data_IF_826375882936
#
_entry.id   IF_826375882936
#
_cell.length_a   1.000
_cell.length_b   1.000
_cell.length_c   1.000
_cell.angle_alpha   90.00
_cell.angle_beta   90.00
_cell.angle_gamma   90.00
#
_symmetry.space_group_name_H-M   'P 1'
#
loop_
_entity.id
_entity.type
_entity.pdbx_description
1 polymer ?
#
# COMPACT_ATOMS: atom_id res chain seq x y z
N UNK A 1 74.03 -38.59 10.09
CA UNK A 1 73.85 -38.97 8.66
C UNK A 1 72.76 -39.95 7.99
N UNK A 2 71.76 -39.41 7.74
CA UNK A 2 70.85 -39.64 6.66
C UNK A 2 69.91 -38.33 6.36
N UNK A 3 69.98 -38.43 5.17
CA UNK A 3 69.36 -37.41 4.32
C UNK A 3 67.56 -37.61 4.39
N UNK A 4 66.59 -36.81 4.20
CA UNK A 4 66.70 -35.96 3.43
C UNK A 4 65.17 -34.93 3.42
N UNK A 5 64.79 -33.87 4.62
CA UNK A 5 63.45 -33.98 4.27
C UNK A 5 63.37 -32.64 3.74
N UNK A 6 62.52 -32.41 2.36
CA UNK A 6 62.58 -31.40 1.54
C UNK A 6 61.34 -30.63 1.74
N UNK A 7 61.38 -29.53 2.91
CA UNK A 7 59.95 -28.62 3.37
C UNK A 7 59.73 -27.50 2.24
N UNK A 8 58.82 -27.43 1.26
CA UNK A 8 58.44 -26.94 0.30
C UNK A 8 57.11 -25.37 1.17
N UNK A 9 57.09 -24.14 0.42
CA UNK A 9 56.71 -23.15 1.26
C UNK A 9 55.12 -22.91 1.28
N UNK A 10 54.83 -22.12 2.36
CA UNK A 10 53.93 -21.81 2.42
C UNK A 10 53.76 -20.74 1.58
N UNK A 11 52.64 -20.06 1.02
CA UNK A 11 51.90 -18.64 0.90
C UNK A 11 50.39 -18.64 1.43
N UNK A 12 50.96 -17.28 1.79
CA UNK A 12 49.60 -16.59 2.87
C UNK A 12 48.80 -15.84 1.56
N UNK A 13 47.67 -15.45 2.09
CA UNK A 13 46.68 -14.42 1.58
C UNK A 13 45.71 -14.69 0.76
N UNK A 14 44.35 -14.48 1.29
CA UNK A 14 43.41 -14.31 0.04
C UNK A 14 41.85 -14.67 1.00
N UNK A 15 41.64 -13.81 1.91
CA UNK A 15 40.36 -13.74 2.35
C UNK A 15 39.04 -13.72 1.06
N UNK A 16 38.50 -14.75 1.10
CA UNK A 16 37.60 -14.93 -0.13
C UNK A 16 36.43 -15.02 0.56
N UNK A 17 35.95 -13.53 -0.05
CA UNK A 17 34.26 -13.50 0.35
C UNK A 17 33.50 -14.04 -0.24
N UNK A 18 32.93 -14.69 0.90
CA UNK A 18 31.76 -15.90 0.67
C UNK A 18 30.45 -14.99 0.33
N UNK A 19 30.31 -15.09 -1.13
CA UNK A 19 28.79 -14.95 -1.74
C UNK A 19 27.62 -14.40 -1.14
N UNK A 20 27.50 -13.06 -2.09
CA UNK A 20 26.07 -12.70 -1.44
C UNK A 20 25.18 -13.40 -2.14
N UNK A 21 24.69 -14.66 -2.19
CA UNK A 21 23.76 -15.14 -2.67
C UNK A 21 22.37 -14.46 -2.37
N UNK A 22 22.18 -13.81 -3.80
CA UNK A 22 20.83 -13.19 -3.84
C UNK A 22 19.74 -14.51 -4.27
N UNK A 23 18.99 -14.32 -2.62
CA UNK A 23 17.93 -15.64 -2.46
C UNK A 23 16.69 -14.76 -3.12
N UNK A 24 16.43 -14.83 -4.53
CA UNK A 24 15.61 -14.66 -5.75
C UNK A 24 14.28 -15.36 -5.05
N UNK A 25 13.36 -14.80 -3.78
CA UNK A 25 12.03 -15.21 -3.45
C UNK A 25 11.47 -15.24 -4.42
N UNK A 26 11.15 -16.47 -4.61
CA UNK A 26 9.97 -16.72 -5.78
C UNK A 26 8.44 -16.75 -4.65
N UNK A 27 7.72 -15.79 -4.79
CA UNK A 27 7.08 -15.11 -4.69
C UNK A 27 5.63 -16.14 -5.23
N UNK A 28 5.18 -17.42 -4.61
CA UNK A 28 4.22 -18.53 -5.40
C UNK A 28 3.35 -17.41 -5.93
N UNK A 29 3.33 -17.36 -7.14
CA UNK A 29 1.88 -16.94 -8.26
C UNK A 29 0.96 -18.34 -8.13
N UNK A 30 -0.06 -17.79 -7.28
CA UNK A 30 -1.96 -18.42 -7.47
C UNK A 30 -1.86 -17.94 -9.14
N UNK A 31 -0.99 -18.78 -9.71
CA UNK A 31 -1.86 -18.82 -11.30
C UNK A 31 -3.34 -19.18 -11.43
N UNK A 32 -3.83 -18.06 -11.22
CA UNK A 32 -5.50 -18.03 -11.74
C UNK A 32 -5.06 -18.54 -13.05
N UNK A 33 -5.18 -20.13 -13.24
CA UNK A 33 -5.52 -20.54 -14.84
C UNK A 33 -6.25 -19.51 -15.64
N UNK A 34 -6.46 -18.34 -16.64
CA UNK A 34 -6.75 -18.08 -17.53
C UNK A 34 -7.36 -19.31 -18.24
N UNK A 35 -8.55 -19.91 -18.00
CA UNK A 35 -9.28 -20.75 -18.70
C UNK A 35 -9.76 -19.75 -19.57
N UNK A 36 -9.57 -20.44 -21.07
CA UNK A 36 -9.83 -19.87 -22.41
C UNK A 36 -11.08 -19.60 -21.57
N UNK A 37 -12.00 -18.52 -22.01
CA UNK A 37 -13.61 -18.62 -21.38
C UNK A 37 -14.32 -18.60 -22.76
N UNK A 38 -14.63 -19.57 -23.37
CA UNK A 38 -15.67 -19.99 -24.08
C UNK A 38 -16.62 -19.27 -24.01
N UNK A 39 -16.54 -17.91 -25.15
CA UNK A 39 -17.90 -17.38 -25.43
C UNK A 39 -18.93 -17.83 -25.35
N UNK A 40 -19.71 -18.27 -24.27
CA UNK A 40 -21.53 -17.90 -23.77
C UNK A 40 -21.72 -16.30 -23.86
N UNK A 41 -22.22 -16.34 -25.17
CA UNK A 41 -23.10 -14.89 -25.41
C UNK A 41 -24.00 -14.54 -23.81
N UNK A 42 -23.31 -13.98 -22.90
CA UNK A 42 -24.64 -13.92 -22.37
C UNK A 42 -24.73 -12.19 -22.40
N UNK A 43 -25.90 -11.84 -22.28
CA UNK A 43 -26.54 -10.39 -22.22
C UNK A 43 -25.75 -9.50 -21.78
N UNK A 44 -25.27 -8.24 -21.81
CA UNK A 44 -24.39 -7.31 -20.99
C UNK A 44 -25.77 -7.14 -19.85
N UNK A 45 -24.51 -7.56 -18.91
CA UNK A 45 -25.10 -6.97 -17.22
C UNK A 45 -25.04 -5.78 -17.55
N UNK A 46 -25.84 -5.40 -17.18
CA UNK A 46 -26.03 -3.23 -16.96
C UNK A 46 -25.86 -2.78 -15.81
N UNK A 47 -24.96 -2.30 -15.72
CA UNK A 47 -24.20 -1.61 -15.21
C UNK A 47 -23.26 -1.91 -14.42
N UNK A 48 -22.10 -2.27 -14.55
CA UNK A 48 -20.44 -2.70 -13.95
C UNK A 48 -20.52 -0.58 -14.10
N UNK A 49 -20.76 -0.09 -12.68
CA UNK A 49 -20.38 1.35 -12.27
C UNK A 49 -18.89 1.28 -13.28
N UNK A 50 -19.00 2.02 -14.24
CA UNK A 50 -17.77 2.95 -14.59
C UNK A 50 -17.06 3.51 -14.04
N UNK A 51 -16.20 3.18 -12.92
CA UNK A 51 -15.26 3.95 -11.67
C UNK A 51 -14.23 4.72 -12.70
N UNK A 52 -13.96 4.31 -13.87
CA UNK A 52 -13.13 5.37 -14.77
C UNK A 52 -11.67 4.56 -15.40
N UNK A 53 -11.69 3.66 -13.88
CA UNK A 53 -10.44 2.81 -13.89
C UNK A 53 -10.46 1.39 -14.82
N UNK A 54 -9.21 1.52 -15.60
CA UNK A 54 -9.78 0.42 -16.35
C UNK A 54 -8.69 -1.23 -15.77
N UNK A 55 -8.73 -2.33 -16.09
CA UNK A 55 -7.74 -3.74 -15.57
C UNK A 55 -6.69 -3.43 -16.00
N UNK A 56 -5.68 -3.43 -14.50
CA UNK A 56 -5.95 -3.80 -13.57
C UNK A 56 -6.54 -2.74 -12.56
N UNK A 57 -6.34 -2.02 -12.72
CA UNK A 57 -6.95 -0.08 -11.58
C UNK A 57 -8.24 -1.11 -11.37
N UNK A 58 -8.88 -1.04 -12.15
CA UNK A 58 -10.41 -1.55 -11.85
C UNK A 58 -10.72 -2.47 -10.63
N UNK A 59 -10.13 -3.40 -10.29
CA UNK A 59 -9.92 -4.70 -9.37
C UNK A 59 -10.90 -5.38 -9.73
N UNK A 60 -10.94 -6.47 -8.79
CA UNK A 60 -11.48 -7.50 -9.06
C UNK A 60 -13.25 -7.11 -9.20
N UNK A 61 -14.03 -7.40 -10.16
CA UNK A 61 -15.58 -7.24 -10.70
C UNK A 61 -16.47 -7.50 -9.08
N UNK A 62 -17.08 -6.29 -8.88
CA UNK A 62 -18.39 -6.19 -8.08
C UNK A 62 -17.63 -5.18 -7.15
N UNK A 63 -16.54 -4.94 -6.82
CA UNK A 63 -15.87 -3.46 -5.79
C UNK A 63 -15.57 -2.50 -6.42
N UNK A 64 -15.66 -2.25 -7.57
CA UNK A 64 -15.48 -1.09 -8.00
C UNK A 64 -16.30 0.04 -7.13
N UNK A 65 -17.37 -0.03 -6.66
CA UNK A 65 -18.12 1.03 -6.04
C UNK A 65 -17.64 1.17 -4.55
N UNK A 66 -17.12 -0.03 -4.20
CA UNK A 66 -16.07 -0.04 -2.39
C UNK A 66 -15.13 1.20 -2.55
N UNK A 67 -14.58 1.65 -3.31
CA UNK A 67 -13.08 2.48 -3.29
C UNK A 67 -13.99 3.87 -3.14
N UNK A 68 -13.02 4.81 -3.23
CA UNK A 68 -13.16 6.24 -2.42
C UNK A 68 -14.01 6.84 -4.23
N UNK A 69 -14.91 7.76 -4.16
CA UNK A 69 -15.28 8.16 -5.63
C UNK A 69 -14.38 9.36 -5.89
N UNK A 70 -14.68 9.89 -7.14
CA UNK A 70 -14.36 11.47 -7.15
C UNK A 70 -14.70 12.55 -6.61
N UNK A 71 -13.54 13.53 -6.14
CA UNK A 71 -14.62 14.43 -5.04
C UNK A 71 -15.45 15.27 -6.01
N UNK A 72 -16.44 15.94 -5.79
CA UNK A 72 -17.88 16.64 -6.58
C UNK A 72 -17.42 18.20 -5.87
N UNK A 73 -17.15 18.66 -4.95
CA UNK A 73 -16.77 19.43 -4.49
C UNK A 73 -15.67 19.85 -3.17
N UNK A 74 -14.99 21.22 -3.60
CA UNK A 74 -13.63 21.43 -3.03
C UNK A 74 -13.59 20.95 -1.22
N UNK A 75 -14.84 21.10 -0.47
CA UNK A 75 -15.37 21.04 1.13
C UNK A 75 -14.75 19.19 1.11
N UNK A 76 -14.77 18.20 0.22
CA UNK A 76 -14.41 17.28 0.26
C UNK A 76 -12.98 16.45 0.17
N UNK A 77 -12.09 17.66 -0.31
CA UNK A 77 -10.89 17.63 -0.52
C UNK A 77 -10.06 16.58 1.45
N UNK A 78 -9.27 16.24 0.91
CA UNK A 78 -8.94 15.69 1.95
C UNK A 78 -10.02 14.79 3.47
N UNK A 79 -11.19 14.78 3.39
CA UNK A 79 -11.76 14.84 4.88
C UNK A 79 -12.20 13.47 4.87
N UNK A 80 -12.07 12.34 5.98
CA UNK A 80 -11.89 11.27 6.13
C UNK A 80 -13.19 10.83 6.13
N UNK A 81 -13.07 9.27 6.16
CA UNK A 81 -14.88 8.50 6.01
C UNK A 81 -15.68 8.80 6.74
N UNK A 82 -14.62 8.64 8.00
CA UNK A 82 -15.55 8.79 9.55
C UNK A 82 -16.13 7.16 9.57
N UNK A 83 -16.42 6.56 11.19
CA UNK A 83 -17.07 5.88 11.22
C UNK A 83 -17.99 5.08 10.56
N UNK A 84 -18.81 5.47 10.48
CA UNK A 84 -20.15 4.93 9.64
C UNK A 84 -20.03 4.34 8.22
N UNK A 85 -19.22 5.19 7.76
CA UNK A 85 -18.54 4.80 6.09
C UNK A 85 -17.63 4.13 6.47
N UNK A 86 -16.63 3.74 7.08
CA UNK A 86 -15.32 3.13 6.91
C UNK A 86 -16.70 1.29 7.67
N UNK A 87 -17.15 1.39 8.64
CA UNK A 87 -18.27 -0.03 9.13
C UNK A 87 -19.04 -0.37 7.52
N UNK A 88 -19.53 0.36 6.66
CA UNK A 88 -20.53 -0.06 5.85
C UNK A 88 -19.49 -0.35 4.81
N UNK A 89 -18.03 0.13 4.27
CA UNK A 89 -17.42 -0.32 3.53
C UNK A 89 -17.01 -1.83 3.99
N UNK A 90 -16.34 -1.76 5.40
CA UNK A 90 -16.32 -3.61 5.81
C UNK A 90 -17.33 -4.27 5.53
N UNK A 91 -18.30 -3.98 5.75
CA UNK A 91 -19.41 -5.06 5.54
C UNK A 91 -19.37 -5.76 4.19
N UNK A 92 -19.33 -4.48 3.30
CA UNK A 92 -19.27 -5.34 1.46
C UNK A 92 -18.07 -5.55 1.67
N UNK A 93 -17.11 -5.62 2.22
CA UNK A 93 -15.88 -6.05 1.37
C UNK A 93 -15.70 -7.55 2.27
N UNK A 94 -16.71 -8.17 3.19
CA UNK A 94 -17.26 -9.35 3.94
C UNK A 94 -16.00 -9.03 5.38
N UNK A 95 -16.02 -8.24 5.81
CA UNK A 95 -15.76 -7.88 7.63
C UNK A 95 -16.46 -7.26 8.22
N UNK A 96 -16.60 -7.47 9.81
CA UNK A 96 -16.89 -6.69 10.51
C UNK A 96 -16.05 -6.15 11.85
N UNK A 97 -16.67 -5.40 12.61
CA UNK A 97 -16.05 -4.41 13.76
C UNK A 97 -15.21 -5.57 14.68
N UNK A 98 -16.19 -6.52 14.89
CA UNK A 98 -15.74 -7.91 16.01
C UNK A 98 -14.46 -8.44 15.42
N UNK A 99 -14.00 -8.48 14.18
CA UNK A 99 -12.95 -9.18 13.27
C UNK A 99 -11.69 -8.47 13.43
N UNK A 100 -11.51 -6.99 13.74
CA UNK A 100 -10.62 -6.24 14.42
C UNK A 100 -10.03 -6.63 15.82
N UNK A 101 -8.60 -6.32 15.45
CA UNK A 101 -8.10 -6.77 16.75
C UNK A 101 -8.57 -5.87 17.97
N UNK A 102 -8.35 -6.48 19.06
CA UNK A 102 -8.59 -5.61 20.42
C UNK A 102 -7.70 -4.70 20.93
N UNK A 103 -8.82 -3.67 21.74
CA UNK A 103 -7.05 -2.88 21.92
C UNK A 103 -6.23 -2.68 22.53
N UNK A 104 -5.94 -3.93 23.66
CA UNK A 104 -4.64 -4.64 23.72
C UNK A 104 -3.88 -5.62 22.89
N UNK A 105 -4.26 -5.90 21.86
CA UNK A 105 -3.64 -6.45 20.57
C UNK A 105 -3.27 -5.59 19.91
N UNK A 106 -3.82 -4.51 19.49
CA UNK A 106 -3.54 -3.18 18.72
C UNK A 106 -2.48 -2.77 19.31
N UNK A 107 -2.49 -2.31 20.83
CA UNK A 107 -1.39 -1.41 21.25
C UNK A 107 -0.31 -2.37 21.08
N UNK A 108 -0.13 -3.99 21.39
CA UNK A 108 0.81 -4.49 21.84
C UNK A 108 1.51 -4.80 20.08
N UNK A 109 0.75 -4.83 19.30
CA UNK A 109 1.26 -4.58 17.83
C UNK A 109 1.84 -3.82 17.32
N UNK A 110 1.11 -2.45 17.32
CA UNK A 110 2.17 -0.89 17.28
C UNK A 110 3.14 -0.46 17.83
N UNK A 111 3.13 -1.07 19.52
CA UNK A 111 4.53 -0.85 19.98
C UNK A 111 5.92 -1.84 19.79
N UNK A 112 5.32 -2.77 18.90
CA UNK A 112 6.50 -3.94 19.18
C UNK A 112 6.46 -4.92 19.72
N UNK A 113 5.25 -4.41 20.82
CA UNK A 113 5.22 -5.84 21.98
C UNK A 113 4.05 -7.28 21.48
N UNK A 114 3.66 -7.74 22.29
CA UNK A 114 3.38 -9.36 22.09
C UNK A 114 4.41 -10.38 22.03
N UNK A 115 4.10 -11.55 21.98
CA UNK A 115 4.81 -12.74 21.36
C UNK A 115 5.52 -12.79 19.97
N UNK A 116 6.92 -12.62 19.76
CA UNK A 116 7.49 -11.98 18.57
C UNK A 116 7.64 -10.91 18.25
N UNK A 117 7.11 -9.85 19.40
CA UNK A 117 7.45 -8.55 18.89
C UNK A 117 8.26 -7.65 18.45
N UNK A 118 8.30 -7.15 17.28
CA UNK A 118 9.19 -6.02 17.00
C UNK A 118 9.11 -4.80 16.56
N UNK A 119 9.50 -3.86 16.86
CA UNK A 119 9.34 -2.27 17.22
C UNK A 119 9.84 -1.83 15.68
N UNK A 120 10.98 -2.16 14.81
CA UNK A 120 10.78 -2.02 13.32
C UNK A 120 9.71 -2.01 12.19
N UNK A 121 9.44 -3.50 12.87
CA UNK A 121 8.23 -3.84 11.95
C UNK A 121 6.61 -2.99 12.33
N UNK A 122 6.54 -2.58 13.62
CA UNK A 122 5.98 -1.57 14.59
C UNK A 122 5.68 -0.11 13.82
N UNK A 123 7.23 0.69 13.88
CA UNK A 123 7.41 1.47 13.47
C UNK A 123 6.89 1.71 11.73
N UNK A 124 7.15 0.82 10.51
CA UNK A 124 6.65 0.49 9.46
C UNK A 124 4.93 0.10 9.17
N UNK A 125 4.51 -0.29 9.95
CA UNK A 125 3.34 -0.67 10.07
C UNK A 125 2.64 0.89 10.68
N UNK A 126 2.72 1.59 11.29
CA UNK A 126 2.35 2.79 12.02
C UNK A 126 2.36 3.75 11.17
N UNK A 127 3.68 3.74 10.26
CA UNK A 127 3.84 4.68 9.35
C UNK A 127 2.79 4.18 7.92
N UNK A 128 2.89 3.13 7.35
CA UNK A 128 1.67 2.73 6.68
C UNK A 128 0.51 3.32 7.32
N UNK A 129 0.02 3.12 8.49
CA UNK A 129 -1.50 3.58 8.98
C UNK A 129 -1.35 5.58 8.79
N UNK A 130 -0.50 6.15 9.34
CA UNK A 130 -0.45 7.24 9.15
C UNK A 130 -0.29 8.10 7.59
N UNK A 131 0.40 7.60 7.09
CA UNK A 131 0.29 7.71 5.51
C UNK A 131 -0.88 8.09 4.79
N UNK A 132 -1.77 7.07 4.96
CA UNK A 132 -2.97 6.28 4.39
C UNK A 132 -3.90 6.77 5.18
N UNK A 133 -3.98 7.64 6.25
CA UNK A 133 -4.86 8.51 6.88
C UNK A 133 -4.56 9.82 7.02
N UNK A 134 -3.69 10.33 6.06
CA UNK A 134 -3.14 11.59 6.26
C UNK A 134 -4.25 12.58 5.77
N UNK A 135 -5.41 12.69 6.45
CA UNK A 135 -6.59 13.62 5.98
C UNK A 135 -6.84 14.83 6.64
N UNK A 136 -8.14 15.49 7.18
CA UNK A 136 -8.09 16.69 7.37
C UNK A 136 -7.94 16.21 9.44
N UNK A 137 -7.29 16.86 10.30
CA UNK A 137 -7.00 16.87 11.13
C UNK A 137 -6.05 15.87 11.57
N UNK A 138 -5.19 15.45 10.52
CA UNK A 138 -4.08 14.27 10.26
C UNK A 138 -3.09 14.42 9.61
N UNK A 139 -2.57 15.93 9.72
CA UNK A 139 -1.63 16.66 8.87
C UNK A 139 0.12 15.43 9.06
N UNK A 140 0.64 14.95 8.23
CA UNK A 140 1.90 14.66 8.15
C UNK A 140 2.92 15.59 8.05
N UNK A 141 3.99 15.82 9.04
CA UNK A 141 5.06 16.57 9.23
C UNK A 141 6.21 15.94 8.91
N UNK A 142 6.81 16.96 7.69
CA UNK A 142 8.43 16.46 6.84
C UNK A 142 9.02 17.88 7.14
N UNK A 143 10.44 17.71 6.35
CA UNK A 143 11.26 18.90 6.43
C UNK A 143 11.50 19.36 4.98
N UNK A 144 10.91 20.57 4.86
CA UNK A 144 10.71 20.79 3.32
C UNK A 144 11.90 21.99 4.04
N UNK A 145 12.93 22.25 3.25
CA UNK A 145 14.02 22.86 3.01
C UNK A 145 14.42 23.83 4.22
N UNK A 146 14.74 22.89 5.80
CA UNK A 146 15.04 22.58 6.92
C UNK A 146 13.83 23.12 7.79
N UNK A 147 12.73 23.70 7.21
CA UNK A 147 11.49 23.61 8.08
C UNK A 147 10.26 22.40 7.91
N UNK A 148 10.12 22.25 9.40
CA UNK A 148 9.43 21.00 9.78
C UNK A 148 7.36 21.83 9.16
N UNK A 149 7.16 21.17 8.32
CA UNK A 149 6.09 21.62 7.47
C UNK A 149 4.71 20.74 7.32
N UNK A 150 3.59 21.07 7.62
CA UNK A 150 2.28 19.59 7.52
C UNK A 150 1.97 19.90 5.91
N UNK A 151 1.32 18.70 5.79
CA UNK A 151 0.77 18.42 4.80
C UNK A 151 -0.25 17.42 4.65
N UNK A 152 -1.35 17.27 3.89
CA UNK A 152 -2.31 16.91 3.53
C UNK A 152 -2.89 16.61 2.09
N UNK A 153 -2.63 15.37 1.78
CA UNK A 153 -2.64 15.00 0.68
C UNK A 153 -3.08 13.46 -0.08
N UNK A 154 -3.66 12.57 1.03
CA UNK A 154 -4.01 11.93 0.47
C UNK A 154 -5.25 11.15 -0.16
N UNK A 155 -6.43 12.24 -0.38
CA UNK A 155 -7.30 12.66 -1.37
C UNK A 155 -6.21 12.17 -2.74
N UNK A 156 -5.18 12.80 -2.96
CA UNK A 156 -4.45 13.05 -4.33
C UNK A 156 -4.05 11.47 -4.39
N UNK A 157 -3.79 10.74 -4.00
CA UNK A 157 -3.25 9.72 -3.29
C UNK A 157 -1.42 9.70 -3.44
N UNK A 158 -1.26 11.09 -3.12
CA UNK A 158 0.19 11.25 -2.46
C UNK A 158 0.42 11.36 -1.11
N UNK A 159 1.70 11.75 -0.43
CA UNK A 159 1.67 12.54 0.62
C UNK A 159 3.57 12.87 0.79
N UNK A 160 3.74 13.47 1.68
CA UNK A 160 5.34 13.86 1.33
C UNK A 160 6.02 12.98 2.61
N UNK A 161 7.63 12.41 2.38
CA UNK A 161 7.95 11.79 3.11
C UNK A 161 8.82 12.44 3.97
N UNK A 162 9.31 12.09 5.16
CA UNK A 162 10.43 12.68 6.02
C UNK A 162 11.51 13.44 5.62
N UNK A 163 12.20 13.56 4.78
CA UNK A 163 12.98 14.58 3.62
C UNK A 163 12.40 15.23 2.91
N UNK A 164 10.66 15.46 2.68
CA UNK A 164 10.28 16.42 1.96
C UNK A 164 9.93 16.17 0.51
N UNK A 165 10.06 15.09 -0.05
CA UNK A 165 10.21 14.76 -0.99
C UNK A 165 8.38 14.28 -1.43
N UNK A 166 7.84 14.97 -2.05
CA UNK A 166 6.26 14.29 -2.77
C UNK A 166 6.21 13.18 -3.48
N UNK A 167 5.68 12.66 -2.78
CA UNK A 167 5.17 10.56 -3.84
C UNK A 167 4.10 9.97 -3.78
N UNK A 168 3.65 9.02 -3.95
CA UNK A 168 2.45 7.93 -4.35
C UNK A 168 3.30 7.08 -3.55
N UNK A 169 2.15 6.66 -1.59
CA UNK A 169 2.00 6.05 -1.18
C UNK A 169 2.51 4.21 -1.45
N UNK A 170 2.48 4.06 -2.91
CA UNK A 170 3.16 3.20 -3.83
C UNK A 170 4.02 2.81 -3.75
N UNK A 171 4.85 4.68 -3.77
CA UNK A 171 6.55 4.21 -3.89
C UNK A 171 6.95 3.09 -3.74
N UNK A 172 8.46 3.04 -4.53
CA UNK A 172 9.07 1.72 -4.00
C UNK A 172 9.66 1.88 -2.12
N UNK A 173 10.69 2.92 -2.09
CA UNK A 173 11.01 3.00 -0.64
C UNK A 173 9.67 3.80 0.42
N UNK A 174 8.72 4.03 -0.04
CA UNK A 174 7.81 4.31 0.87
C UNK A 174 7.31 3.01 2.23
N UNK A 175 7.15 3.42 3.10
CA UNK A 175 6.41 2.27 3.84
C UNK A 175 5.72 1.60 3.95
N UNK A 176 4.54 1.87 3.22
CA UNK A 176 3.46 1.45 2.38
C UNK A 176 3.88 0.35 1.36
N UNK A 177 5.20 -0.07 0.76
CA UNK A 177 6.12 -0.52 -0.64
C UNK A 177 6.83 -1.67 0.88
N UNK A 178 7.27 -1.27 1.52
CA UNK A 178 8.11 -2.07 2.24
C UNK A 178 7.21 -3.02 3.11
N UNK A 179 5.87 -2.84 3.94
CA UNK A 179 5.38 -3.82 4.34
C UNK A 179 4.93 -5.17 3.97
N UNK A 180 5.01 -5.34 2.55
CA UNK A 180 4.55 -6.04 1.73
C UNK A 180 5.51 -7.01 2.32
N UNK A 181 6.43 -7.12 2.77
CA UNK A 181 7.55 -8.43 3.40
C UNK A 181 6.94 -8.55 4.41
N UNK A 182 6.30 -7.56 4.99
CA UNK A 182 5.87 -7.95 6.51
C UNK A 182 4.38 -8.67 6.84
N UNK A 183 3.64 -8.64 5.41
CA UNK A 183 2.01 -9.08 5.51
C UNK A 183 2.21 -10.33 4.72
N UNK A 184 3.78 -10.34 3.62
CA UNK A 184 3.71 -12.10 3.03
C UNK A 184 2.85 -13.03 3.29
N UNK A 185 2.54 -14.01 2.77
CA UNK A 185 2.43 -15.52 3.98
C UNK A 185 3.81 -16.14 4.54
N UNK A 186 3.59 -16.07 5.91
CA UNK A 186 4.45 -16.48 6.92
C UNK A 186 5.27 -15.39 7.38
N UNK A 187 5.40 -13.97 6.36
CA UNK A 187 5.93 -12.91 6.87
C UNK A 187 5.16 -12.28 8.78
N UNK A 188 6.09 -11.80 8.67
CA UNK A 188 5.86 -10.56 10.08
C UNK A 188 4.57 -11.08 11.29
N UNK A 189 3.55 -9.54 10.26
CA UNK A 189 2.27 -9.85 10.44
C UNK A 189 1.38 -11.05 10.57
N UNK A 190 1.69 -11.77 9.71
CA UNK A 190 0.55 -13.11 9.93
C UNK A 190 0.96 -13.83 10.95
N UNK A 191 2.46 -14.42 11.29
CA UNK A 191 2.76 -15.11 12.49
C UNK A 191 2.54 -14.68 13.78
N UNK A 192 2.77 -13.27 13.99
CA UNK A 192 2.51 -12.39 14.98
C UNK A 192 1.11 -12.76 15.41
N UNK A 193 0.27 -12.21 14.77
CA UNK A 193 -1.33 -12.85 14.46
C UNK A 193 -1.68 -13.58 15.19
N UNK A 194 -0.55 -14.84 14.55
CA UNK A 194 -1.43 -16.75 15.14
C UNK A 194 -0.71 -16.55 16.75
N UNK A 195 0.07 -16.34 16.95
CA UNK A 195 0.89 -16.12 18.42
C UNK A 195 0.84 -15.45 19.54
N UNK A 196 -0.45 -14.61 19.01
CA UNK A 196 -0.82 -13.23 20.46
C UNK A 196 -2.43 -13.63 19.83
N UNK A 197 -2.99 -14.65 19.48
CA UNK A 197 -4.52 -14.98 19.61
C UNK A 197 -5.91 -14.17 18.52
N UNK A 198 -4.84 -13.48 17.30
CA UNK A 198 -5.78 -12.68 16.83
C UNK A 198 -5.76 -13.48 15.67
N UNK A 199 -5.93 -14.69 15.63
CA UNK A 199 -5.91 -16.03 14.09
C UNK A 199 -7.51 -15.48 13.74
N UNK A 200 -8.21 -15.04 14.43
CA UNK A 200 -9.82 -15.05 14.00
C UNK A 200 -9.70 -13.40 12.83
N UNK A 201 -9.13 -12.57 13.63
CA UNK A 201 -8.98 -11.57 12.45
C UNK A 201 -7.84 -11.85 10.94
N UNK A 202 -7.07 -12.58 10.83
CA UNK A 202 -6.17 -13.32 9.98
C UNK A 202 -6.85 -13.59 9.14
N UNK A 203 -8.01 -14.64 9.73
CA UNK A 203 -9.32 -15.67 8.40
C UNK A 203 -9.88 -14.83 8.18
N UNK A 204 -10.55 -13.75 9.17
CA UNK A 204 -11.03 -12.93 8.37
C UNK A 204 -10.60 -11.96 7.24
N UNK A 205 -9.47 -11.08 7.53
CA UNK A 205 -9.12 -10.70 6.41
C UNK A 205 -8.73 -11.13 4.85
N UNK A 206 -8.22 -13.24 5.25
CA UNK A 206 -8.32 -13.88 3.84
C UNK A 206 -9.47 -14.46 3.44
N UNK A 207 -10.59 -14.29 3.86
CA UNK A 207 -12.14 -14.05 3.78
C UNK A 207 -12.37 -13.09 2.89
N UNK A 208 -12.15 -12.07 3.13
CA UNK A 208 -13.02 -10.90 3.16
C UNK A 208 -11.97 -10.60 1.34
N UNK A 209 -12.59 -9.24 1.14
CA UNK A 209 -12.09 -8.60 -0.33
C UNK A 209 -10.52 -8.94 -0.57
N UNK A 210 -10.18 -8.92 0.40
CA UNK A 210 -8.50 -8.55 0.42
C UNK A 210 -7.68 -9.12 -0.26
N UNK A 211 -8.08 -11.08 -0.34
CA UNK A 211 -7.43 -11.66 -0.94
C UNK A 211 -7.66 -11.59 -2.42
N UNK A 212 -8.73 -11.25 -2.95
CA UNK A 212 -8.89 -11.18 -4.37
C UNK A 212 -8.48 -9.97 -5.12
N UNK A 213 -8.60 -8.47 -4.08
CA UNK A 213 -8.31 -7.44 -4.64
C UNK A 213 -6.64 -7.32 -4.54
N UNK A 214 -5.58 -8.26 -3.64
CA UNK A 214 -4.38 -8.19 -3.90
C UNK A 214 -3.87 -8.54 -4.82
N UNK A 215 -4.36 -9.30 -5.30
CA UNK A 215 -3.43 -9.61 -6.63
C UNK A 215 -3.76 -8.85 -7.52
N UNK A 216 -5.03 -8.19 -7.77
CA UNK A 216 -4.71 -6.96 -8.73
C UNK A 216 -4.12 -6.14 -8.56
N UNK A 217 -3.88 -4.77 -7.16
CA UNK A 217 -3.05 -4.24 -6.62
C UNK A 217 -1.83 -4.92 -6.88
N UNK A 218 -1.15 -5.61 -6.83
CA UNK A 218 0.30 -6.71 -7.15
C UNK A 218 0.37 -6.12 -8.71
N UNK A 219 -0.91 -6.27 -9.47
CA UNK A 219 -0.38 -6.23 -11.44
C UNK A 219 -0.27 -5.13 -11.50
N UNK A 220 -1.21 -4.06 -10.51
CA UNK A 220 -1.47 -2.29 -10.96
C UNK A 220 0.21 -2.14 -10.49
N UNK A 221 0.63 -2.73 -9.06
CA UNK A 221 1.81 -1.71 -8.91
C UNK A 221 3.09 -2.21 -9.43
N UNK A 222 2.82 -3.38 -10.07
CA UNK A 222 4.00 -3.46 -11.27
C UNK A 222 4.35 -3.51 -12.93
N UNK A 223 2.86 -2.62 -13.17
CA UNK A 223 2.58 -1.69 -14.07
C UNK A 223 2.84 -0.45 -14.40
N UNK A 224 2.52 0.13 -13.03
CA UNK A 224 2.40 1.83 -13.05
C UNK A 224 4.02 2.52 -12.79
N UNK A 225 4.62 1.62 -13.14
CA UNK A 225 6.37 2.69 -13.22
C UNK A 225 6.76 3.14 -11.99
N UNK A 226 8.12 3.93 -11.55
CA UNK A 226 8.38 4.50 -10.70
C UNK A 226 7.38 5.64 -9.83
N UNK A 227 6.86 6.30 -10.91
CA UNK A 227 5.88 7.48 -10.17
C UNK A 227 4.67 6.93 -9.40
N UNK A 228 4.15 5.31 -9.93
CA UNK A 228 2.97 4.93 -9.17
C UNK A 228 1.74 5.40 -9.47
N UNK A 229 1.24 6.47 -10.69
CA UNK A 229 0.66 7.47 -11.16
C UNK A 229 -0.51 6.53 -11.72
N UNK A 230 -1.89 6.41 -11.65
CA UNK A 230 -2.89 6.19 -12.32
C UNK A 230 -3.82 6.46 -13.40
N UNK A 231 -4.36 6.23 -14.20
CA UNK A 231 -5.18 6.96 -14.81
C UNK A 231 -6.53 6.97 -14.74
N UNK A 232 -7.69 7.54 -14.33
CA UNK A 232 -8.78 7.37 -14.49
C UNK A 232 -9.85 8.13 -15.57
N UNK A 233 -10.50 7.94 -16.38
CA UNK A 233 -11.24 8.04 -17.37
C UNK A 233 -12.56 7.93 -17.16
N UNK A 234 -13.51 8.39 -17.16
CA UNK A 234 -14.48 9.12 -17.58
C UNK A 234 -15.42 9.65 -18.37
N UNK A 235 -15.92 9.03 -19.14
CA UNK A 235 -16.27 9.47 -21.11
C UNK A 235 -15.08 10.32 -21.31
N UNK A 236 -15.17 10.86 -22.01
CA UNK A 236 -14.57 11.71 -22.63
C UNK A 236 -13.42 12.25 -22.00
N UNK A 237 -12.97 12.81 -20.58
CA UNK A 237 -11.97 13.33 -19.22
C UNK A 237 -11.11 12.03 -18.96
N UNK A 238 -10.11 12.20 -18.88
CA UNK A 238 -9.00 11.31 -18.23
C UNK A 238 -8.25 12.55 -17.38
N UNK A 239 -8.02 11.90 -16.48
CA UNK A 239 -7.54 12.34 -15.02
C UNK A 239 -6.50 11.56 -14.69
N UNK A 240 -5.10 12.03 -13.79
CA UNK A 240 -4.46 10.86 -13.06
C UNK A 240 -4.63 11.30 -11.32
N UNK A 241 -4.16 10.32 -10.88
CA UNK A 241 -4.25 9.86 -9.34
C UNK A 241 -3.20 9.36 -9.10
N UNK A 242 -3.04 9.72 -7.62
CA UNK A 242 -1.84 8.31 -7.12
C UNK A 242 -2.22 6.97 -6.91
N UNK A 243 -1.82 5.81 -7.51
CA UNK A 243 -2.42 4.58 -7.46
C UNK A 243 -3.02 4.02 -6.11
N UNK A 244 -2.51 4.55 -4.95
CA UNK A 244 -2.95 3.86 -3.75
C UNK A 244 -4.84 4.71 -3.94
N UNK A 245 -5.05 5.21 -4.27
CA UNK A 245 -7.11 5.73 -4.36
C UNK A 245 -7.30 4.93 -5.73
N UNK A 246 -6.53 3.88 -6.32
CA UNK A 246 -7.04 2.94 -6.91
C UNK A 246 -7.85 1.74 -6.41
N UNK A 247 -9.34 1.44 -6.99
CA UNK A 247 -10.14 -0.06 -6.12
C UNK A 247 -8.80 -0.33 -5.42
N UNK A 248 -8.56 -1.52 -6.14
CA UNK A 248 -7.49 -2.96 -5.41
C UNK A 248 -6.75 -2.22 -4.62
N UNK A 249 -5.88 -1.54 -4.79
CA UNK A 249 -4.92 -1.15 -3.53
C UNK A 249 -5.49 -0.13 -2.25
N UNK A 250 -6.73 0.46 -2.57
CA UNK A 250 -7.34 1.23 -1.72
C UNK A 250 -8.20 0.16 -0.62
N UNK A 251 -8.53 -0.94 -1.51
CA UNK A 251 -9.87 -1.79 -0.60
C UNK A 251 -8.47 -2.50 0.09
N UNK A 252 -7.35 -3.12 -0.19
CA UNK A 252 -6.11 -3.54 0.35
C UNK A 252 -5.54 -3.33 1.68
N UNK A 253 -5.86 -1.81 1.49
CA UNK A 253 -4.75 -0.63 2.40
C UNK A 253 -6.06 -0.46 3.41
N UNK A 254 -7.53 -0.33 3.01
CA UNK A 254 -8.52 -0.31 3.89
C UNK A 254 -8.47 -1.77 4.90
N UNK A 255 -8.71 -2.71 4.21
CA UNK A 255 -8.67 -4.06 5.07
C UNK A 255 -8.32 -4.51 6.03
N UNK A 256 -6.48 -4.51 5.45
CA UNK A 256 -5.47 -3.84 6.58
C UNK A 256 -5.97 -3.29 7.45
N UNK A 257 -5.93 -1.93 7.43
CA UNK A 257 -6.00 -1.32 8.48
C UNK A 257 -7.28 -1.26 9.41
N UNK A 258 -8.27 -1.57 8.68
CA UNK A 258 -9.58 -2.22 9.34
C UNK A 258 -9.84 -3.25 10.51
N UNK A 259 -9.30 -3.93 10.33
CA UNK A 259 -8.45 -5.35 11.05
C UNK A 259 -7.76 -5.10 12.01
N UNK A 260 -6.91 -4.20 11.89
CA UNK A 260 -5.91 -3.55 13.08
C UNK A 260 -6.61 -2.52 14.25
N UNK A 261 -7.59 -1.55 13.78
CA UNK A 261 -8.33 -0.97 13.90
C UNK A 261 -9.50 0.22 13.26
N UNK A 262 -10.53 -0.27 13.33
CA UNK A 262 -11.71 0.38 12.67
C UNK A 262 -11.82 1.90 12.58
N UNK A 263 -10.98 2.73 13.70
CA UNK A 263 -11.03 3.78 13.76
C UNK A 263 -9.88 4.78 13.28
N UNK A 264 -9.07 3.82 12.98
CA UNK A 264 -7.67 4.22 11.88
C UNK A 264 -7.89 4.20 10.41
N UNK A 265 -9.18 3.34 10.12
CA UNK A 265 -9.37 3.34 8.88
C UNK A 265 -10.40 4.27 8.46
N UNK A 266 -11.37 4.41 9.21
CA UNK A 266 -12.51 5.47 9.30
C UNK A 266 -11.81 6.79 9.18
N UNK A 267 -10.70 6.78 9.28
CA UNK A 267 -9.52 8.26 8.59
C UNK A 267 -9.17 8.05 7.43
N UNK A 268 -9.05 7.30 7.11
CA UNK A 268 -8.51 7.25 5.42
C UNK A 268 -9.64 8.34 4.65
N UNK A 269 -8.92 8.70 2.92
CA UNK A 269 -9.88 9.40 2.79
C UNK A 269 -11.23 9.03 2.23
N UNK A 270 -11.88 10.06 1.66
CA UNK A 270 -13.91 9.46 1.56
C UNK A 270 -13.72 9.87 0.05
N UNK A 271 -12.55 10.58 -0.46
CA UNK A 271 -12.96 10.83 -1.80
C UNK A 271 -11.24 10.96 -2.27
N UNK A 272 -11.23 10.98 -3.91
CA UNK A 272 -10.09 10.97 -4.28
C UNK A 272 -10.29 12.75 -5.16
N UNK A 273 -9.18 12.89 -5.63
CA UNK A 273 -9.03 13.96 -6.52
C UNK A 273 -7.69 14.05 -7.54
N UNK A 274 -8.32 14.24 -8.74
CA UNK A 274 -6.75 14.85 -9.46
C UNK A 274 -5.74 15.40 -9.17
N UNK A 275 -4.53 14.63 -9.50
CA UNK A 275 -2.96 15.36 -9.03
C UNK A 275 -3.09 16.61 -9.95
N UNK A 276 -2.79 17.48 -9.59
CA UNK A 276 -2.63 18.63 -10.96
C UNK A 276 -1.56 18.76 -12.35
N UNK A 277 -1.94 18.43 -13.26
CA UNK A 277 -0.51 18.17 -14.15
C UNK A 277 0.56 18.48 -14.14
N UNK A 278 0.66 19.84 -14.10
CA UNK A 278 2.50 20.09 -13.60
C UNK A 278 3.35 19.06 -12.36
N UNK A 279 2.01 18.54 -11.29
CA UNK A 279 3.07 17.77 -10.44
C UNK A 279 3.20 16.38 -11.41
N UNK A 280 2.04 16.44 -12.19
CA UNK A 280 1.62 14.89 -12.27
C UNK A 280 3.33 14.58 -13.64
N UNK A 281 3.47 15.58 -14.44
CA UNK A 281 4.48 15.66 -15.11
C UNK A 281 5.80 15.75 -14.84
N UNK A 282 5.91 16.22 -13.66
CA UNK A 282 7.80 16.19 -12.98
C UNK A 282 7.43 14.88 -12.54
N UNK A 283 6.61 14.50 -11.72
CA UNK A 283 6.60 13.20 -11.15
C UNK A 283 6.96 11.74 -12.02
N UNK A 284 6.19 11.88 -13.52
CA UNK A 284 6.60 10.75 -14.25
C UNK A 284 8.13 11.04 -14.80
N UNK A 285 8.40 12.52 -14.79
CA UNK A 285 9.84 13.11 -15.51
C UNK A 285 10.84 12.18 -14.34
N UNK A 286 10.36 12.31 -13.43
CA UNK A 286 11.39 11.87 -12.45
C UNK A 286 11.83 10.08 -12.18
N UNK A 287 13.03 9.79 -12.09
CA UNK A 287 13.15 8.10 -12.02
C UNK A 287 13.12 7.95 -10.73
N UNK A 288 12.61 8.46 -10.40
CA UNK A 288 12.23 7.61 -8.71
C UNK A 288 10.63 8.04 -8.65
N UNK A 289 9.95 8.80 -9.22
CA UNK A 289 8.77 9.31 -9.03
C UNK A 289 8.72 10.21 -8.09
N UNK A 290 9.39 10.83 -7.98
CA UNK A 290 9.52 11.62 -6.45
C UNK A 290 10.38 12.87 -6.90
N UNK A 291 9.39 13.95 -6.24
CA UNK A 291 10.02 15.63 -6.59
C UNK A 291 10.18 16.31 -5.04
N UNK A 292 10.45 17.58 -5.32
CA UNK A 292 10.38 18.22 -4.31
C UNK A 292 9.46 19.13 -3.53
N UNK A 293 8.69 18.39 -2.61
CA UNK A 293 7.24 18.88 -1.87
C UNK A 293 7.08 20.52 -2.11
N UNK A 294 8.85 21.30 -1.92
CA UNK A 294 8.51 22.45 -1.68
C UNK A 294 8.04 23.69 -3.02
N UNK A 295 8.82 22.42 -4.17
CA UNK A 295 8.48 23.45 -5.80
C UNK A 295 7.24 23.24 -5.83
N UNK A 296 6.11 22.09 -5.75
CA UNK A 296 5.48 22.01 -6.37
C UNK A 296 3.56 22.54 -4.92
N UNK A 297 4.45 22.90 -3.50
CA UNK A 297 3.30 22.67 -3.00
C UNK A 297 2.32 23.87 -3.73
N UNK A 298 2.05 25.08 -3.53
CA UNK A 298 1.11 25.91 -4.31
C UNK A 298 0.15 25.60 -5.42
N UNK A 299 0.81 24.18 -5.95
CA UNK A 299 -0.31 23.48 -6.90
C UNK A 299 -1.46 22.80 -6.37
N UNK A 300 -1.40 22.48 -4.54
CA UNK A 300 -2.11 21.77 -3.52
C UNK A 300 -3.28 22.98 -3.11
N UNK A 301 -4.55 22.49 -2.80
CA UNK A 301 -5.70 23.02 -2.23
C UNK A 301 -5.81 23.17 -1.02
#
# INVERSE_FOLDING_TARGET
MRSGGLTGPRPRRGAGYRGIGIAAAVIGLCIVSLGVSQTATGEPVANAADSGFSVPFSGAPGYEQVAPTRMSSPDQLNQPLGEAAADRIAAQIGLDRADALTDQQYQDLSSGGGVGGNRDAANVINACVDILANTVGRPLYSDVGGQRTPSTLASYGLYVNPSGMLESPANADAPTRQVNTLIAPGGYVGNWLRDNGATRSLVALYRSAYTVQAAYGFVAQQISGAAQLVTNTEGNTSTVVGMSMAPPLWIVNFALIYILKPASAAAMPAYWAPIPGPVVDAMKGSPTGQVPFGEYASYFG
#
